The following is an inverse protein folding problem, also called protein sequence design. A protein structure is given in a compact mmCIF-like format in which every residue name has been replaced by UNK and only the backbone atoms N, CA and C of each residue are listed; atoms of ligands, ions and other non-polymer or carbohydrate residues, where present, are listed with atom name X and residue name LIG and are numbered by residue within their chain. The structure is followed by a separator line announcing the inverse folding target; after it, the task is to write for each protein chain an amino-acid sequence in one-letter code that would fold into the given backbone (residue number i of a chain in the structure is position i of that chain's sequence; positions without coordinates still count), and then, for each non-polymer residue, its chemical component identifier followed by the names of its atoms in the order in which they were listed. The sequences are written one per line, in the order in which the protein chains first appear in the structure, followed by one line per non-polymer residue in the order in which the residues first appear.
data_IF_267789845814
#
_entry.id   IF_267789845814
#
_cell.length_a   1.000
_cell.length_b   1.000
_cell.length_c   1.000
_cell.angle_alpha   90.00
_cell.angle_beta   90.00
_cell.angle_gamma   90.00
#
_symmetry.space_group_name_H-M   'P 1'
#
loop_
_entity.id
_entity.type
_entity.pdbx_description
1 polymer ?
#
# COMPACT_ATOMS: atom_id res chain seq x y z
N UNK A 1 -47.73 9.10 5.74
CA UNK A 1 -47.20 8.61 6.50
C UNK A 1 -45.98 7.57 5.84
N UNK A 2 -44.79 8.04 5.56
CA UNK A 2 -43.60 7.29 5.03
C UNK A 2 -43.22 6.37 6.25
N UNK A 3 -43.31 5.22 6.22
CA UNK A 3 -42.54 3.94 7.10
C UNK A 3 -41.34 4.23 6.87
N UNK A 4 -40.55 5.17 8.41
CA UNK A 4 -39.56 4.90 8.06
C UNK A 4 -38.55 3.59 8.98
N UNK A 5 -38.54 2.78 8.20
CA UNK A 5 -37.87 1.26 8.52
C UNK A 5 -37.01 1.88 9.21
N UNK A 6 -36.73 2.25 10.36
CA UNK A 6 -35.26 1.99 10.99
C UNK A 6 -34.68 1.34 11.14
N UNK A 7 -33.67 1.31 10.03
CA UNK A 7 -32.53 0.24 10.06
C UNK A 7 -31.85 0.27 10.56
N UNK A 8 -31.55 -1.07 11.26
CA UNK A 8 -30.73 -1.42 12.53
C UNK A 8 -29.13 -0.80 12.44
N UNK A 9 -28.46 -0.48 13.36
CA UNK A 9 -27.41 0.22 13.09
C UNK A 9 -26.64 -0.48 12.64
N UNK A 10 -25.22 -0.40 11.78
CA UNK A 10 -24.55 -0.83 10.86
C UNK A 10 -23.12 -0.80 11.15
N UNK A 11 -22.33 -1.64 11.18
CA UNK A 11 -20.85 -1.92 11.03
C UNK A 11 -20.30 -2.15 9.24
N UNK A 12 -19.71 -1.46 8.71
CA UNK A 12 -19.27 -2.07 7.39
C UNK A 12 -17.63 -2.17 7.71
N UNK A 13 -17.56 -3.84 7.22
CA UNK A 13 -15.90 -4.21 6.96
C UNK A 13 -15.89 -4.06 5.85
N UNK A 14 -15.01 -3.21 5.58
CA UNK A 14 -14.35 -2.63 4.46
C UNK A 14 -12.93 -3.91 4.06
N UNK A 15 -13.40 -4.97 2.88
CA UNK A 15 -11.91 -5.87 2.94
C UNK A 15 -11.32 -5.49 1.53
N UNK A 16 -9.99 -5.69 1.43
CA UNK A 16 -9.17 -5.71 0.41
C UNK A 16 -9.76 -6.84 -0.67
N UNK A 17 -10.37 -6.72 -1.99
CA UNK A 17 -10.39 -7.43 -3.15
C UNK A 17 -9.11 -8.12 -3.19
N UNK A 18 -7.84 -7.85 -3.45
CA UNK A 18 -6.84 -8.61 -3.33
C UNK A 18 -6.67 -9.55 -2.24
N UNK A 19 -6.78 -9.44 -1.11
CA UNK A 19 -6.46 -10.05 0.13
C UNK A 19 -7.40 -10.14 1.15
N UNK A 20 -8.88 -10.65 0.41
CA UNK A 20 -9.90 -10.17 1.62
C UNK A 20 -10.36 -11.38 2.59
N UNK A 21 -9.73 -12.18 3.04
CA UNK A 21 -8.88 -12.82 4.12
C UNK A 21 -7.95 -11.78 4.89
N UNK A 22 -7.60 -11.25 5.00
CA UNK A 22 -6.47 -10.68 6.25
C UNK A 22 -7.51 -9.65 6.57
N UNK A 23 -7.82 -10.01 7.85
CA UNK A 23 -8.66 -8.85 8.88
C UNK A 23 -7.49 -8.70 9.93
N UNK A 24 -7.32 -7.53 10.21
CA UNK A 24 -6.53 -7.20 11.13
C UNK A 24 -7.16 -7.46 12.63
N UNK A 25 -6.39 -8.90 13.79
CA UNK A 25 -6.47 -9.11 14.76
C UNK A 25 -7.22 -8.23 15.53
N UNK A 26 -7.08 -6.94 15.73
CA UNK A 26 -7.53 -5.74 16.37
C UNK A 26 -8.88 -5.63 16.17
N UNK A 27 -9.29 -5.87 15.15
CA UNK A 27 -10.80 -5.67 14.37
C UNK A 27 -11.97 -6.40 14.97
N UNK A 28 -11.12 -8.24 15.36
CA UNK A 28 -11.81 -9.61 15.83
C UNK A 28 -12.92 -8.78 16.99
N UNK A 29 -12.67 -8.34 18.13
CA UNK A 29 -13.60 -7.39 18.72
C UNK A 29 -14.62 -7.09 18.60
N UNK A 30 -14.45 -6.60 17.17
CA UNK A 30 -15.39 -5.45 16.78
C UNK A 30 -16.34 -5.99 15.73
N UNK A 31 -16.28 -7.13 15.31
CA UNK A 31 -17.19 -7.92 14.63
C UNK A 31 -18.09 -8.96 14.81
N UNK A 32 -19.31 -7.75 15.27
CA UNK A 32 -20.35 -8.46 15.90
C UNK A 32 -21.79 -8.30 14.92
N UNK A 33 -22.98 -9.10 14.91
CA UNK A 33 -23.79 -8.90 14.32
C UNK A 33 -24.50 -9.79 13.27
N UNK A 34 -25.76 -9.45 12.62
CA UNK A 34 -25.98 -10.36 11.36
C UNK A 34 -24.71 -9.65 10.01
N UNK A 35 -24.48 -11.01 9.48
CA UNK A 35 -23.57 -10.60 8.45
C UNK A 35 -24.40 -10.42 7.33
N UNK A 36 -24.07 -9.62 6.47
CA UNK A 36 -24.47 -9.45 5.16
C UNK A 36 -23.07 -8.49 4.26
N UNK A 37 -23.50 -9.28 2.91
CA UNK A 37 -22.52 -9.81 2.12
C UNK A 37 -22.92 -8.62 0.40
N UNK A 38 -22.06 -7.88 0.21
CA UNK A 38 -21.95 -7.31 -1.43
C UNK A 38 -22.03 -8.36 -1.76
N UNK A 39 -21.89 -8.41 -3.63
CA UNK A 39 -21.83 -9.34 -4.41
C UNK A 39 -20.32 -9.44 -4.75
N UNK A 40 -19.80 -8.70 -4.97
CA UNK A 40 -18.17 -8.68 -5.63
C UNK A 40 -17.14 -9.46 -4.24
N UNK A 41 -18.08 -9.70 -2.62
CA UNK A 41 -17.49 -10.25 -1.70
C UNK A 41 -17.17 -12.45 -2.57
N UNK A 42 -15.61 -12.56 -2.63
CA UNK A 42 -16.01 -14.22 -2.84
C UNK A 42 -16.14 -15.28 -1.79
N UNK A 43 -16.58 -16.20 -2.46
CA UNK A 43 -17.73 -17.31 -1.89
C UNK A 43 -16.79 -17.69 -0.66
N UNK A 44 -15.53 -18.04 -1.00
CA UNK A 44 -14.63 -18.45 0.31
C UNK A 44 -14.66 -17.54 1.49
N UNK A 45 -14.39 -16.49 1.17
CA UNK A 45 -14.64 -15.57 2.34
C UNK A 45 -15.93 -15.72 3.37
N UNK A 46 -16.92 -15.81 2.24
CA UNK A 46 -18.38 -15.61 2.78
C UNK A 46 -19.11 -17.21 3.82
N UNK A 47 -18.15 -18.31 3.97
CA UNK A 47 -18.22 -19.59 4.12
C UNK A 47 -17.78 -19.51 5.78
N UNK A 48 -16.44 -18.59 5.65
CA UNK A 48 -15.30 -18.90 7.17
C UNK A 48 -15.61 -17.98 8.25
N UNK A 49 -15.70 -16.94 6.91
CA UNK A 49 -16.42 -15.49 8.26
C UNK A 49 -17.14 -15.39 9.01
N UNK A 50 -18.09 -16.00 8.86
CA UNK A 50 -19.42 -16.27 9.80
C UNK A 50 -19.45 -16.50 11.44
N UNK A 51 -18.14 -17.85 11.22
CA UNK A 51 -18.20 -17.93 12.23
C UNK A 51 -16.99 -17.63 13.18
N UNK A 52 -16.35 -16.15 12.61
CA UNK A 52 -15.85 -15.63 13.52
C UNK A 52 -15.99 -14.23 14.11
N UNK A 53 -17.90 -14.18 13.70
CA UNK A 53 -18.67 -12.74 14.04
C UNK A 53 -19.24 -13.38 15.34
N UNK A 54 -19.37 -12.15 15.88
CA UNK A 54 -19.62 -12.58 17.59
C UNK A 54 -21.38 -12.49 17.02
N UNK A 55 -22.11 -12.86 17.90
CA UNK A 55 -24.06 -12.96 17.87
C UNK A 55 -23.52 -10.70 18.24
N UNK A 56 -24.76 -10.42 17.57
CA UNK A 56 -25.17 -9.22 17.98
C UNK A 56 -26.69 -8.80 16.95
N UNK A 57 -26.97 -7.72 17.64
CA UNK A 57 -28.36 -6.87 17.47
C UNK A 57 -28.04 -6.08 16.07
N UNK A 58 -26.85 -5.43 16.45
CA UNK A 58 -26.70 -4.54 14.79
C UNK A 58 -26.46 -5.72 13.08
N UNK A 59 -26.24 -4.67 12.05
CA UNK A 59 -25.80 -5.68 10.89
C UNK A 59 -24.46 -5.10 10.84
N UNK A 60 -23.44 -6.61 10.30
CA UNK A 60 -22.28 -6.14 9.52
C UNK A 60 -22.34 -6.67 8.38
N UNK A 61 -22.18 -5.35 7.63
CA UNK A 61 -21.96 -5.05 6.27
C UNK A 61 -20.41 -5.77 5.76
N UNK A 62 -20.11 -6.45 5.10
CA UNK A 62 -18.68 -6.69 4.66
C UNK A 62 -18.35 -7.01 2.71
N UNK A 63 -17.82 -5.85 2.39
CA UNK A 63 -17.40 -5.49 1.24
C UNK A 63 -16.50 -5.52 0.73
N UNK A 64 -15.88 -5.58 -0.38
CA UNK A 64 -14.55 -5.25 -0.95
C UNK A 64 -14.58 -3.80 -1.77
N UNK A 65 -15.63 -3.50 -2.61
CA UNK A 65 -16.16 -2.41 -3.50
C UNK A 65 -16.46 -1.10 -2.22
N UNK A 66 -16.00 -0.79 -2.14
CA UNK A 66 -15.98 0.77 -1.88
C UNK A 66 -17.14 1.77 -2.32
N UNK A 67 -17.13 1.80 -3.57
CA UNK A 67 -18.31 2.16 -4.22
C UNK A 67 -19.59 1.79 -4.32
N UNK A 68 -19.50 0.65 -3.49
CA UNK A 68 -20.93 -0.37 -3.62
C UNK A 68 -22.14 0.72 -2.85
N UNK A 69 -23.20 0.58 -3.41
CA UNK A 69 -24.31 1.94 -3.17
C UNK A 69 -24.56 1.93 -1.54
N UNK A 70 -24.52 0.09 -0.99
CA UNK A 70 -24.77 0.47 0.61
C UNK A 70 -23.51 0.67 1.66
N UNK A 71 -22.24 0.62 1.00
CA UNK A 71 -21.55 1.05 1.77
C UNK A 71 -21.49 2.81 1.83
N UNK A 72 -21.38 3.41 0.30
CA UNK A 72 -21.80 5.01 0.45
C UNK A 72 -23.10 5.85 1.14
N UNK A 73 -24.19 4.45 1.36
CA UNK A 73 -25.00 4.89 2.13
C UNK A 73 -24.81 4.96 3.79
N UNK A 74 -24.62 3.86 3.86
CA UNK A 74 -23.30 3.79 5.60
C UNK A 74 -22.42 4.70 5.70
N UNK A 75 -21.45 5.09 4.78
CA UNK A 75 -20.97 6.03 4.60
C UNK A 75 -21.58 7.33 5.05
N UNK A 76 -22.60 8.14 4.21
CA UNK A 76 -23.65 9.10 4.47
C UNK A 76 -24.17 9.28 5.47
N UNK A 77 -24.62 8.09 6.36
CA UNK A 77 -25.36 7.99 7.51
C UNK A 77 -23.84 8.53 8.80
N UNK A 78 -22.97 7.77 8.73
CA UNK A 78 -21.93 8.04 9.50
C UNK A 78 -21.82 7.00 10.45
N UNK A 79 -22.13 5.88 9.90
CA UNK A 79 -21.89 4.32 10.52
C UNK A 79 -20.50 4.16 10.69
N UNK A 80 -20.08 2.71 11.35
CA UNK A 80 -18.57 3.06 11.65
C UNK A 80 -18.12 1.97 10.74
N UNK A 81 -16.77 2.42 9.54
CA UNK A 81 -16.43 1.85 8.80
C UNK A 81 -14.56 1.47 8.59
N UNK A 82 -14.92 0.05 8.79
CA UNK A 82 -13.71 -0.41 9.35
C UNK A 82 -12.84 -0.88 8.62
N UNK A 83 -12.21 -0.33 7.60
CA UNK A 83 -10.99 0.02 7.00
C UNK A 83 -9.59 -1.16 7.16
N UNK A 84 -10.00 -2.16 6.24
CA UNK A 84 -8.87 -2.87 6.16
C UNK A 84 -7.34 -2.25 5.83
N UNK A 85 -6.14 -2.36 7.03
CA UNK A 85 -5.17 -1.48 6.30
C UNK A 85 -4.56 -2.02 4.85
N UNK A 86 -4.62 -3.22 4.64
CA UNK A 86 -4.39 -3.91 3.03
C UNK A 86 -4.73 -2.99 1.41
N UNK A 87 -5.87 -2.53 1.92
CA UNK A 87 -6.81 -1.35 1.10
C UNK A 87 -6.13 -0.29 1.08
N UNK A 88 -5.08 0.38 1.65
CA UNK A 88 -3.96 1.66 1.64
C UNK A 88 -2.34 0.90 1.02
N UNK A 89 -2.52 -0.43 0.63
CA UNK A 89 -0.94 -0.77 0.28
C UNK A 89 -1.09 -0.15 -1.39
N UNK A 90 -0.63 1.23 -1.41
CA UNK A 90 -0.47 1.40 -2.77
C UNK A 90 1.03 1.27 -3.53
N UNK A 91 2.00 0.81 -2.73
CA UNK A 91 3.34 0.27 -3.48
C UNK A 91 2.73 -1.43 -3.99
N UNK A 92 1.77 -1.87 -3.58
CA UNK A 92 1.67 -3.58 -3.97
C UNK A 92 1.02 -3.15 -5.19
N UNK A 93 0.05 -2.18 -5.15
CA UNK A 93 -0.80 -1.77 -6.54
C UNK A 93 -0.01 -1.47 -7.63
N UNK A 94 0.91 -0.60 -7.17
CA UNK A 94 2.27 -0.61 -8.04
C UNK A 94 3.00 -1.10 -9.01
N UNK A 95 3.78 -2.09 -7.79
CA UNK A 95 3.98 -3.32 -8.24
C UNK A 95 3.10 -4.19 -9.16
N UNK A 96 2.05 -4.46 -8.82
CA UNK A 96 0.83 -5.33 -10.23
C UNK A 96 0.95 -4.59 -11.28
N UNK A 97 0.56 -3.18 -10.90
CA UNK A 97 0.57 -2.07 -12.43
C UNK A 97 1.85 -2.63 -12.97
N UNK A 98 3.23 -2.25 -12.39
CA UNK A 98 3.85 -3.12 -13.46
C UNK A 98 4.41 -4.39 -14.59
N UNK A 99 4.00 -5.40 -13.18
CA UNK A 99 4.14 -6.31 -13.46
C UNK A 99 3.22 -6.74 -14.64
N UNK A 100 1.65 -5.96 -14.63
CA UNK A 100 0.66 -5.64 -15.75
C UNK A 100 1.20 -5.20 -16.88
N UNK A 101 1.86 -3.81 -16.67
CA UNK A 101 2.41 -3.24 -17.97
C UNK A 101 3.39 -4.27 -18.21
N UNK A 102 4.47 -4.35 -18.22
CA UNK A 102 5.32 -5.22 -19.00
C UNK A 102 4.70 -6.79 -19.57
N UNK A 103 3.63 -7.16 -19.12
CA UNK A 103 3.08 -8.51 -19.31
C UNK A 103 1.47 -7.78 -21.03
N UNK A 104 1.66 -6.49 -21.00
CA UNK A 104 0.70 -6.64 -21.87
C UNK A 104 0.85 -5.12 -23.33
N UNK A 105 2.18 -4.38 -22.17
CA UNK A 105 2.90 -3.38 -23.19
C UNK A 105 3.83 -3.66 -24.12
N UNK A 106 3.85 -3.17 -25.27
CA UNK A 106 4.66 -3.62 -26.33
C UNK A 106 6.21 -3.08 -26.03
N UNK A 107 5.68 -1.56 -25.81
CA UNK A 107 6.86 -0.60 -25.34
C UNK A 107 7.46 -1.20 -24.19
N UNK A 108 6.74 -1.06 -22.91
CA UNK A 108 7.30 -1.87 -22.03
C UNK A 108 8.40 -2.75 -21.66
N UNK A 109 7.67 -3.99 -22.87
CA UNK A 109 8.78 -5.08 -23.39
C UNK A 109 10.01 -5.38 -24.01
N UNK A 110 9.97 -3.60 -24.78
CA UNK A 110 11.43 -3.60 -25.15
C UNK A 110 11.98 -2.97 -24.50
N UNK A 111 11.68 -2.81 -22.98
CA UNK A 111 12.73 -1.69 -22.50
C UNK A 111 13.67 -2.64 -21.73
N UNK A 112 14.85 -2.71 -21.50
CA UNK A 112 16.24 -2.96 -20.74
C UNK A 112 16.49 -1.75 -19.99
N UNK A 113 17.79 -2.47 -19.04
CA UNK A 113 18.51 -1.15 -17.89
C UNK A 113 18.79 -0.07 -18.92
N UNK A 114 19.62 -0.64 -19.71
CA UNK A 114 20.34 0.47 -20.60
C UNK A 114 19.20 0.99 -21.04
N UNK A 115 18.25 0.54 -21.94
CA UNK A 115 17.32 1.70 -22.91
C UNK A 115 16.67 2.43 -22.00
N UNK A 116 16.54 1.97 -20.46
CA UNK A 116 16.05 2.88 -19.10
C UNK A 116 16.67 4.28 -18.53
N UNK A 117 18.03 3.78 -18.63
CA UNK A 117 18.83 5.03 -18.30
C UNK A 117 18.71 6.59 -18.71
N UNK A 118 18.22 6.73 -19.85
CA UNK A 118 18.03 8.21 -20.42
C UNK A 118 16.93 8.52 -19.51
N UNK A 119 15.74 7.55 -19.45
CA UNK A 119 14.54 8.42 -18.58
C UNK A 119 14.63 8.42 -17.12
N UNK A 120 15.48 7.77 -16.55
CA UNK A 120 15.63 8.21 -15.28
C UNK A 120 16.77 9.42 -15.43
N UNK A 121 17.78 9.70 -16.27
CA UNK A 121 18.17 10.89 -16.42
C UNK A 121 17.16 12.10 -16.42
N UNK A 122 15.79 12.08 -16.80
CA UNK A 122 15.63 12.69 -17.57
C UNK A 122 14.61 13.21 -16.53
N UNK A 123 13.96 12.05 -15.73
CA UNK A 123 13.01 12.22 -14.85
C UNK A 123 14.11 12.84 -13.50
N UNK A 124 15.10 12.46 -12.86
CA UNK A 124 15.74 13.19 -11.98
C UNK A 124 16.22 14.59 -12.30
N UNK A 125 16.55 14.75 -13.74
CA UNK A 125 16.46 16.63 -13.71
C UNK A 125 15.39 17.33 -13.51
N UNK A 126 13.93 16.47 -14.38
CA UNK A 126 12.81 16.99 -13.72
C UNK A 126 12.31 17.40 -12.11
N UNK A 127 12.67 16.17 -11.24
CA UNK A 127 12.75 16.16 -9.87
C UNK A 127 13.34 17.53 -8.99
N UNK A 128 14.79 17.06 -9.56
CA UNK A 128 15.86 18.31 -9.57
C UNK A 128 15.33 19.90 -9.55
N UNK A 129 14.45 20.38 -10.76
CA UNK A 129 14.36 21.49 -11.48
C UNK A 129 12.89 21.98 -10.33
N UNK A 130 12.08 21.00 -10.24
CA UNK A 130 11.22 21.30 -9.09
C UNK A 130 11.30 21.56 -7.88
N UNK A 131 12.58 20.66 -7.31
CA UNK A 131 13.30 20.94 -6.25
C UNK A 131 13.65 22.36 -5.91
N UNK A 132 14.59 23.13 -6.82
CA UNK A 132 15.95 24.00 -6.99
C UNK A 132 14.53 25.44 -7.69
N UNK A 133 13.17 24.95 -7.87
CA UNK A 133 12.68 25.98 -8.60
C UNK A 133 11.53 26.32 -6.94
N UNK A 134 11.80 25.56 -6.30
CA UNK A 134 10.30 25.82 -5.03
C UNK A 134 8.97 25.56 -5.34
N UNK A 135 8.99 24.52 -6.44
CA UNK A 135 7.69 24.08 -6.73
C UNK A 135 6.28 23.45 -5.40
N UNK A 136 5.41 23.11 -6.01
CA UNK A 136 4.88 22.78 -5.27
C UNK A 136 4.76 21.42 -4.93
N UNK A 137 3.98 21.06 -3.62
CA UNK A 137 4.40 19.55 -2.99
C UNK A 137 3.78 18.52 -3.87
N UNK A 138 2.51 19.05 -4.60
CA UNK A 138 1.84 18.21 -5.72
C UNK A 138 2.86 17.58 -6.72
N UNK A 139 3.81 19.07 -7.27
CA UNK A 139 4.64 18.87 -8.38
C UNK A 139 5.99 17.87 -8.10
N UNK A 140 6.22 18.34 -6.64
CA UNK A 140 7.36 17.41 -6.12
C UNK A 140 7.11 15.97 -5.54
N UNK A 141 5.66 15.55 -5.90
CA UNK A 141 5.24 14.51 -5.19
C UNK A 141 4.75 13.31 -6.96
N UNK A 142 4.59 14.06 -7.70
CA UNK A 142 4.75 13.72 -9.30
C UNK A 142 5.74 13.16 -9.59
N UNK A 143 7.00 14.23 -9.61
CA UNK A 143 8.39 13.72 -10.03
C UNK A 143 9.55 12.53 -8.93
N UNK A 144 8.60 12.62 -7.58
CA UNK A 144 8.94 11.48 -7.10
C UNK A 144 8.24 10.27 -7.61
N UNK A 145 7.07 10.11 -8.03
CA UNK A 145 6.68 9.21 -8.70
C UNK A 145 7.22 8.66 -9.62
N UNK A 146 7.46 9.57 -10.67
CA UNK A 146 8.02 9.48 -12.28
C UNK A 146 10.05 8.50 -11.59
N UNK A 147 10.40 8.93 -10.73
CA UNK A 147 12.11 8.18 -10.05
C UNK A 147 11.29 6.70 -9.80
N UNK A 148 10.39 6.75 -8.86
CA UNK A 148 9.56 5.17 -8.48
C UNK A 148 9.65 4.53 -9.63
N UNK A 149 8.30 5.05 -10.75
CA UNK A 149 8.47 4.41 -11.97
C UNK A 149 9.93 3.68 -12.68
N UNK A 150 10.81 4.23 -12.55
CA UNK A 150 12.08 4.10 -13.06
C UNK A 150 12.34 2.58 -11.83
N UNK A 151 12.47 2.68 -10.67
CA UNK A 151 13.08 1.77 -9.87
C UNK A 151 12.07 0.47 -10.40
N UNK A 152 10.55 0.78 -10.16
CA UNK A 152 9.66 -0.28 -10.19
C UNK A 152 10.08 -1.08 -12.12
N UNK A 153 10.79 -0.02 -13.05
CA UNK A 153 11.02 -0.89 -13.80
C UNK A 153 12.45 -1.67 -14.24
N UNK A 154 13.09 -1.38 -13.24
CA UNK A 154 14.64 -1.82 -13.23
C UNK A 154 14.20 -2.82 -12.06
N UNK A 155 13.32 -3.08 -10.97
CA UNK A 155 12.69 -4.47 -10.56
C UNK A 155 12.36 -4.84 -11.16
N UNK A 156 11.40 -4.90 -12.10
CA UNK A 156 10.67 -6.06 -12.60
C UNK A 156 11.16 -6.84 -13.77
N UNK A 157 12.59 -5.91 -14.41
CA UNK A 157 13.20 -6.47 -15.13
C UNK A 157 14.09 -7.49 -14.95
N UNK A 158 14.32 -7.36 -13.71
CA UNK A 158 15.07 -8.16 -12.85
C UNK A 158 14.58 -9.51 -12.35
N UNK A 159 13.42 -9.01 -11.72
CA UNK A 159 12.23 -9.83 -11.52
C UNK A 159 12.27 -11.47 -12.74
N UNK A 160 11.55 -10.89 -13.90
CA UNK A 160 11.47 -11.87 -14.98
C UNK A 160 12.59 -12.28 -15.48
N UNK A 161 13.59 -12.03 -15.19
CA UNK A 161 15.21 -13.27 -15.08
C UNK A 161 15.68 -13.93 -13.76
N UNK A 162 14.35 -13.94 -12.93
CA UNK A 162 14.97 -14.96 -11.70
C UNK A 162 15.86 -13.70 -10.72
N UNK A 163 16.15 -12.76 -11.02
CA UNK A 163 17.57 -12.00 -10.37
C UNK A 163 17.16 -11.19 -8.77
N UNK A 164 16.42 -10.27 -8.72
CA UNK A 164 15.50 -9.95 -7.72
C UNK A 164 14.71 -9.01 -7.77
N UNK A 165 13.35 -8.61 -7.01
CA UNK A 165 12.48 -8.12 -7.26
C UNK A 165 12.46 -6.86 -6.54
N UNK A 166 11.42 -5.68 -6.12
CA UNK A 166 11.45 -4.87 -5.52
C UNK A 166 11.26 -5.15 -4.61
N UNK A 167 10.86 -6.34 -3.59
CA UNK A 167 10.94 -7.00 -2.33
C UNK A 167 12.39 -6.55 -1.62
N UNK A 168 13.63 -7.13 -2.59
CA UNK A 168 14.74 -7.24 -2.41
C UNK A 168 15.42 -5.98 -2.77
N UNK A 169 15.10 -5.37 -3.21
CA UNK A 169 15.75 -3.54 -3.22
C UNK A 169 15.40 -3.21 -1.96
N UNK A 170 14.40 -3.36 -1.49
CA UNK A 170 13.75 -2.92 -0.21
C UNK A 170 14.28 -3.05 1.27
N UNK A 171 14.94 -4.43 1.09
CA UNK A 171 15.27 -5.24 1.91
C UNK A 171 16.92 -4.90 2.14
N UNK A 172 17.64 -4.96 0.91
CA UNK A 172 18.81 -4.47 0.44
C UNK A 172 19.28 -3.04 1.24
N UNK A 173 17.92 -2.14 1.05
CA UNK A 173 18.19 -0.30 1.49
C UNK A 173 17.79 -0.85 3.06
N UNK A 174 17.15 -1.40 3.59
CA UNK A 174 17.08 -1.73 4.98
C UNK A 174 18.34 -2.37 5.63
N UNK A 175 19.34 -3.35 5.20
CA UNK A 175 20.52 -4.23 5.39
C UNK A 175 21.28 -2.95 5.14
N UNK A 176 21.24 -2.24 4.64
CA UNK A 176 22.26 -0.73 4.34
C UNK A 176 22.43 0.23 5.58
N UNK A 177 20.77 0.35 5.91
CA UNK A 177 20.59 1.17 7.38
C UNK A 177 21.26 0.45 8.13
N UNK A 178 21.05 -0.84 8.48
CA UNK A 178 21.03 -1.43 9.59
C UNK A 178 22.84 -1.18 9.89
N UNK A 179 23.36 -1.53 9.13
CA UNK A 179 24.88 -1.20 8.83
C UNK A 179 25.47 -0.03 9.06
N UNK A 180 24.71 1.30 8.20
CA UNK A 180 25.19 2.57 8.27
C UNK A 180 24.49 3.84 9.22
N UNK A 181 23.26 3.24 10.40
CA UNK A 181 22.75 3.89 10.60
C UNK A 181 21.95 3.42 11.80
N UNK A 182 22.76 2.10 12.28
CA UNK A 182 22.30 1.52 13.43
C UNK A 182 21.28 1.38 14.48
N UNK A 183 21.36 3.33 14.91
CA UNK A 183 20.48 3.98 16.12
C UNK A 183 19.43 3.74 15.37
N UNK A 184 18.67 3.58 14.13
CA UNK A 184 17.74 3.39 13.97
C UNK A 184 16.80 2.02 14.18
N UNK A 185 17.33 1.51 15.03
CA UNK A 185 17.24 -0.31 15.05
C UNK A 185 17.35 -0.93 16.77
N UNK A 186 18.12 -0.25 16.85
CA UNK A 186 18.98 -0.80 18.58
C UNK A 186 18.63 -0.02 19.56
N UNK A 187 17.21 0.48 19.26
CA UNK A 187 16.55 1.18 20.70
C UNK A 187 16.95 2.59 21.03
N UNK A 188 17.71 3.13 20.37
CA UNK A 188 17.94 4.51 20.97
C UNK A 188 16.60 4.88 20.67
N UNK A 189 16.68 6.07 21.83
CA UNK A 189 15.42 7.10 22.24
C UNK A 189 15.42 8.26 21.84
N UNK A 190 16.86 8.68 21.77
CA UNK A 190 17.24 10.15 21.85
C UNK A 190 18.14 10.52 20.34
N UNK A 191 17.89 12.09 20.34
CA UNK A 191 18.12 12.60 19.21
C UNK A 191 19.92 12.24 19.03
N UNK A 192 19.90 11.12 17.59
CA UNK A 192 21.61 11.23 17.44
C UNK A 192 22.01 12.63 16.85
N UNK A 193 23.22 12.74 17.17
CA UNK A 193 23.75 14.47 16.10
C UNK A 193 24.19 13.99 14.81
N UNK A 194 24.33 15.52 14.40
CA UNK A 194 24.43 15.07 12.64
C UNK A 194 26.12 14.77 12.55
N UNK A 195 26.96 14.93 13.48
CA UNK A 195 28.75 14.47 13.30
C UNK A 195 28.55 13.26 13.62
N UNK A 196 27.37 12.23 14.33
CA UNK A 196 27.84 11.21 15.16
C UNK A 196 26.80 10.44 13.84
N UNK A 197 26.06 10.93 13.47
CA UNK A 197 25.34 10.38 12.28
C UNK A 197 26.22 9.95 10.92
N UNK A 198 26.78 11.28 10.14
CA UNK A 198 27.96 11.13 9.73
C UNK A 198 29.34 10.14 9.85
N UNK A 199 29.81 9.84 10.69
CA UNK A 199 31.27 8.93 11.68
C UNK A 199 30.24 7.70 11.49
N UNK A 200 28.90 7.22 11.18
CA UNK A 200 28.38 5.81 11.68
C UNK A 200 28.05 5.53 10.11
N UNK A 201 27.87 6.73 9.13
CA UNK A 201 27.38 5.73 7.96
C UNK A 201 28.90 5.64 7.07
N UNK A 202 29.84 6.85 7.17
CA UNK A 202 31.00 6.16 6.87
C UNK A 202 31.97 4.97 7.15
N UNK A 203 32.00 4.65 8.49
CA UNK A 203 32.21 3.02 9.27
C UNK A 203 31.17 1.92 8.50
N UNK A 204 29.96 2.64 8.31
CA UNK A 204 28.85 1.45 7.52
C UNK A 204 29.48 0.93 6.09
N UNK A 205 30.02 2.17 5.34
CA UNK A 205 30.68 1.60 4.47
C UNK A 205 31.76 0.93 3.86
N UNK A 206 32.80 0.70 4.94
CA UNK A 206 33.80 0.12 5.55
C UNK A 206 33.60 -1.18 5.66
N UNK A 207 32.80 -2.10 5.99
CA UNK A 207 32.59 -2.89 6.96
C UNK A 207 31.58 -3.67 5.80
#
# INVERSE_FOLDING_TARGET
MPTGSIMEPMTVLLLDARWPTLIPFQFVPKLKGQVVYTDEVPVTVRWDFGDCVAPGEDTLLVSTDEHAEAVQDARARGEEILEVPSRHEAMGQAIRTMERALHLGEWEQLQTHATLVSYLEEETAELKEVIEQGGSDEQLCNELADVLLQVLFHAEIADRRGAFDLNDVAAAFVAKLQKRAPYLFDGTTEVVSADEQVRLWEEGKLR
#
